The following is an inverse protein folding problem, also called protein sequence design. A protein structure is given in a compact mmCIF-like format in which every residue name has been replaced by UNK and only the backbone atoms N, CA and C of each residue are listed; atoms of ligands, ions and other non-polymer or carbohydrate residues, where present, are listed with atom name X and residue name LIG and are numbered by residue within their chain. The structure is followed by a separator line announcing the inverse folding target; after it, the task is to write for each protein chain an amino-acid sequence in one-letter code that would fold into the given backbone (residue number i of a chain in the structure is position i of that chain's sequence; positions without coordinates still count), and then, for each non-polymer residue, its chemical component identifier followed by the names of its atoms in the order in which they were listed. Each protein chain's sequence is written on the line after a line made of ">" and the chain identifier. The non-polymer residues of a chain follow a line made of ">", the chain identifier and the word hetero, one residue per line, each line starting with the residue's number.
data_IF_927863469557
#
_entry.id   IF_927863469557
#
_cell.length_a   1.000
_cell.length_b   1.000
_cell.length_c   1.000
_cell.angle_alpha   90.00
_cell.angle_beta   90.00
_cell.angle_gamma   90.00
#
_symmetry.space_group_name_H-M   'P 1'
#
loop_
_entity.id
_entity.type
_entity.pdbx_description
1 polymer ?
#
# COMPACT_ATOMS: atom_id res chain seq x y z
N UNK A 1 -14.43 39.51 23.28
CA UNK A 1 -14.16 37.95 23.18
C UNK A 1 -13.53 37.80 24.65
N UNK A 2 -13.81 37.00 25.27
CA UNK A 2 -13.05 36.49 26.43
C UNK A 2 -11.99 35.83 26.24
N UNK A 3 -11.24 36.15 25.83
CA UNK A 3 -10.17 35.33 25.71
C UNK A 3 -8.93 34.43 27.35
N UNK A 4 -9.79 35.05 27.86
CA UNK A 4 -9.04 34.75 29.26
C UNK A 4 -10.27 33.91 30.40
N UNK A 5 -11.16 33.76 29.94
CA UNK A 5 -12.26 33.34 30.27
C UNK A 5 -12.24 31.85 29.72
N UNK A 6 -12.07 30.39 30.37
CA UNK A 6 -12.44 29.18 30.44
C UNK A 6 -10.60 28.94 29.53
N UNK A 7 -9.64 29.47 30.02
CA UNK A 7 -8.43 29.30 29.89
C UNK A 7 -7.60 28.09 29.88
N UNK A 8 -6.79 27.84 29.08
CA UNK A 8 -6.30 28.13 28.02
C UNK A 8 -7.51 27.72 26.58
N UNK A 9 -8.49 26.81 27.10
CA UNK A 9 -9.42 26.44 25.75
C UNK A 9 -9.94 27.17 24.83
N UNK A 10 -10.10 28.45 24.97
CA UNK A 10 -10.79 29.57 24.85
C UNK A 10 -9.75 30.48 23.58
N UNK A 11 -8.63 30.52 24.29
CA UNK A 11 -6.97 30.46 23.58
C UNK A 11 -6.75 29.91 22.53
N UNK A 12 -7.04 29.04 22.56
CA UNK A 12 -6.38 27.67 21.59
C UNK A 12 -7.44 27.59 20.40
N UNK A 13 -9.16 28.21 20.77
CA UNK A 13 -9.92 28.48 19.90
C UNK A 13 -9.52 29.27 18.77
N UNK A 14 -9.25 30.27 19.47
CA UNK A 14 -8.98 31.64 18.70
C UNK A 14 -8.19 31.32 17.72
N UNK A 15 -6.49 30.15 18.17
CA UNK A 15 -5.73 30.08 17.30
C UNK A 15 -6.06 29.42 16.08
N UNK A 16 -7.28 28.12 16.68
CA UNK A 16 -7.71 27.80 15.95
C UNK A 16 -8.42 28.37 14.58
N UNK A 17 -9.08 29.33 14.87
CA UNK A 17 -10.29 30.26 14.19
C UNK A 17 -9.22 30.95 12.90
N UNK A 18 -7.92 31.66 13.62
CA UNK A 18 -7.07 32.33 12.43
C UNK A 18 -5.83 31.27 11.94
N UNK A 19 -5.65 29.92 11.93
CA UNK A 19 -5.07 29.33 11.53
C UNK A 19 -6.24 28.44 10.67
N UNK A 20 -7.07 28.64 10.15
CA UNK A 20 -8.23 28.21 9.56
C UNK A 20 -7.97 28.58 7.90
N UNK A 21 -7.27 27.43 7.28
CA UNK A 21 -7.54 28.21 5.89
C UNK A 21 -8.51 28.58 4.89
N UNK A 22 -8.17 30.10 4.61
CA UNK A 22 -8.78 30.57 3.68
C UNK A 22 -8.72 29.42 2.17
N UNK A 23 -9.98 30.00 1.13
CA UNK A 23 -9.50 29.28 0.06
C UNK A 23 -8.67 29.22 -0.66
N UNK A 24 -7.88 28.50 -1.32
CA UNK A 24 -7.05 28.59 -2.41
C UNK A 24 -5.80 29.45 -1.91
N UNK A 25 -5.20 29.90 -0.83
CA UNK A 25 -3.97 30.12 -0.88
C UNK A 25 -3.03 29.15 0.32
N UNK A 26 -2.25 28.90 -0.40
CA UNK A 26 -1.30 28.10 0.49
C UNK A 26 0.25 28.88 0.58
N UNK A 27 0.09 30.26 1.33
CA UNK A 27 0.42 30.91 1.23
C UNK A 27 0.87 30.72 3.33
N UNK A 28 1.81 29.76 3.57
CA UNK A 28 2.74 29.16 4.33
C UNK A 28 2.31 29.33 5.69
N UNK A 29 1.36 28.52 6.55
CA UNK A 29 0.98 28.34 7.56
C UNK A 29 2.36 29.03 8.68
N UNK A 30 3.43 28.78 8.39
CA UNK A 30 4.52 29.08 8.86
C UNK A 30 4.96 30.62 8.87
N UNK A 31 4.55 30.99 7.95
CA UNK A 31 4.74 32.99 8.07
C UNK A 31 3.74 33.35 9.02
N UNK A 32 2.66 32.78 8.96
CA UNK A 32 1.17 33.52 9.71
C UNK A 32 1.64 32.93 11.02
N UNK A 33 2.01 31.67 11.57
CA UNK A 33 2.19 31.52 12.87
C UNK A 33 3.62 32.48 13.18
N UNK A 34 4.90 32.50 12.29
CA UNK A 34 5.84 33.50 12.76
C UNK A 34 5.65 34.87 13.08
N UNK A 35 4.44 35.42 12.49
CA UNK A 35 3.94 36.74 12.58
C UNK A 35 3.29 37.02 13.82
N UNK A 36 2.64 35.76 14.00
CA UNK A 36 1.98 35.78 15.33
C UNK A 36 2.44 35.94 16.75
N UNK A 37 3.67 34.79 16.71
CA UNK A 37 4.73 34.79 17.50
C UNK A 37 5.63 36.17 17.68
N UNK A 38 6.05 37.00 16.69
CA UNK A 38 6.66 38.17 16.65
C UNK A 38 6.18 39.20 16.82
N UNK A 39 4.68 39.11 17.13
CA UNK A 39 3.92 40.05 17.64
C UNK A 39 3.76 40.12 19.25
N UNK A 40 3.39 38.85 19.41
CA UNK A 40 3.54 38.34 20.76
C UNK A 40 5.00 38.52 21.43
N UNK A 41 5.71 38.54 20.90
CA UNK A 41 7.22 38.47 21.19
C UNK A 41 7.59 39.79 21.92
N UNK A 42 6.70 40.99 20.64
CA UNK A 42 6.83 42.09 20.56
C UNK A 42 6.10 43.06 21.56
N UNK A 43 4.90 42.52 21.61
CA UNK A 43 3.72 42.90 22.31
C UNK A 43 3.85 42.92 24.16
N UNK A 44 4.19 41.69 24.22
CA UNK A 44 4.05 41.09 25.52
C UNK A 44 5.24 40.82 26.28
N UNK A 45 6.13 41.72 26.45
CA UNK A 45 7.41 41.60 27.27
C UNK A 45 7.31 41.65 28.40
N UNK A 46 6.19 42.13 29.46
CA UNK A 46 5.78 42.16 30.78
C UNK A 46 5.82 40.70 31.22
N UNK A 47 6.43 40.35 32.49
CA UNK A 47 6.88 38.67 33.02
C UNK A 47 5.25 38.00 33.33
N UNK A 48 4.27 39.28 33.65
CA UNK A 48 3.18 38.46 33.95
C UNK A 48 2.03 38.08 32.50
N UNK A 49 2.65 38.37 31.48
CA UNK A 49 2.18 38.34 30.17
C UNK A 49 2.50 37.14 29.38
N UNK A 50 4.03 36.39 30.25
CA UNK A 50 4.51 35.56 29.66
C UNK A 50 3.88 33.88 29.57
N UNK A 51 2.81 33.75 30.05
CA UNK A 51 1.73 32.37 30.38
C UNK A 51 1.09 32.40 28.61
N UNK A 52 0.54 33.50 27.94
CA UNK A 52 0.04 33.57 27.14
C UNK A 52 0.95 32.85 25.92
N UNK A 53 2.34 32.97 26.19
CA UNK A 53 3.83 33.12 25.29
C UNK A 53 3.87 31.70 25.04
N UNK A 54 3.65 31.13 26.46
CA UNK A 54 4.00 29.88 26.58
C UNK A 54 2.89 29.13 26.32
N UNK A 55 1.97 29.03 26.53
CA UNK A 55 0.84 28.19 25.60
C UNK A 55 0.32 28.13 24.35
N UNK A 56 0.72 29.41 23.68
CA UNK A 56 0.76 29.60 22.30
C UNK A 56 1.94 28.41 21.66
N UNK A 57 3.18 28.34 22.72
CA UNK A 57 4.50 27.46 22.42
C UNK A 57 4.07 26.33 21.92
N UNK A 58 3.54 26.03 23.00
CA UNK A 58 2.90 24.60 24.20
C UNK A 58 1.90 24.29 22.73
N UNK A 59 0.66 24.99 22.42
CA UNK A 59 -0.61 24.70 21.52
C UNK A 59 0.12 24.38 19.91
N UNK A 60 1.16 25.48 19.81
CA UNK A 60 1.60 25.01 18.46
C UNK A 60 2.64 24.05 18.28
N UNK A 61 3.26 23.50 19.70
CA UNK A 61 4.05 22.32 19.38
C UNK A 61 3.21 21.31 19.21
N UNK A 62 2.43 21.21 19.98
CA UNK A 62 1.37 19.53 20.31
C UNK A 62 0.19 19.42 19.00
N UNK A 63 -0.07 20.42 17.89
CA UNK A 63 -0.74 20.27 17.06
C UNK A 63 0.36 21.07 15.96
N UNK A 64 1.19 20.92 15.35
CA UNK A 64 1.93 21.32 14.56
C UNK A 64 3.47 20.43 14.52
N UNK A 65 3.82 19.18 15.18
CA UNK A 65 4.87 19.08 15.50
C UNK A 65 6.09 18.72 15.03
N UNK A 66 5.78 19.12 13.46
CA UNK A 66 7.02 19.16 12.61
C UNK A 66 7.12 20.71 11.64
N UNK A 67 6.39 21.73 12.54
CA UNK A 67 6.84 23.04 11.53
C UNK A 67 7.12 24.57 12.39
N UNK A 68 7.89 24.51 13.50
CA UNK A 68 7.58 25.39 14.22
C UNK A 68 9.09 25.43 15.44
N UNK A 69 10.29 25.60 15.45
CA UNK A 69 11.00 25.65 16.44
C UNK A 69 10.99 26.83 17.73
N UNK A 70 10.56 26.61 18.97
CA UNK A 70 10.77 27.71 19.62
C UNK A 70 11.10 27.74 20.88
N UNK A 71 12.60 27.40 21.53
CA UNK A 71 13.17 27.53 22.44
C UNK A 71 14.38 26.41 22.89
N UNK A 72 15.26 27.11 23.26
CA UNK A 72 16.82 25.98 23.26
C UNK A 72 16.92 24.72 24.08
N UNK A 73 15.31 24.83 24.98
CA UNK A 73 15.38 23.68 25.61
C UNK A 73 14.54 22.51 24.96
N UNK A 74 13.94 22.94 23.78
CA UNK A 74 13.07 21.95 23.26
C UNK A 74 13.83 21.32 22.21
N UNK A 75 14.59 22.04 21.51
CA UNK A 75 15.53 22.54 20.19
C UNK A 75 16.53 21.37 20.68
N UNK A 76 17.05 20.93 21.96
CA UNK A 76 17.94 19.74 21.98
C UNK A 76 17.69 18.04 21.77
N UNK A 77 15.63 17.65 22.95
CA UNK A 77 15.37 16.68 22.44
C UNK A 77 14.56 16.61 20.75
N UNK A 78 14.63 17.70 20.04
CA UNK A 78 14.15 17.64 18.49
C UNK A 78 14.90 16.81 17.80
N UNK A 79 13.65 15.64 17.00
CA UNK A 79 14.41 14.71 16.07
C UNK A 79 15.37 15.96 14.80
N UNK A 80 14.89 16.49 14.48
CA UNK A 80 16.17 17.74 13.42
C UNK A 80 16.29 18.12 13.67
N UNK A 81 17.31 18.64 13.64
CA UNK A 81 18.82 19.69 13.85
C UNK A 81 18.82 20.72 12.84
N UNK A 82 19.73 21.58 13.14
CA UNK A 82 20.49 22.22 11.63
C UNK A 82 21.53 21.73 11.61
N UNK A 83 22.30 21.83 10.04
CA UNK A 83 23.45 21.61 9.49
C UNK A 83 24.49 22.16 10.20
N UNK A 84 24.73 22.86 11.37
CA UNK A 84 25.45 24.10 11.91
C UNK A 84 25.87 23.00 12.78
N UNK A 85 24.45 22.78 13.72
CA UNK A 85 24.52 21.50 15.49
C UNK A 85 25.43 20.33 14.86
N UNK A 86 24.48 19.55 13.60
CA UNK A 86 24.97 18.85 12.85
C UNK A 86 26.74 18.00 12.65
N UNK A 87 27.07 19.18 12.02
CA UNK A 87 28.48 19.81 11.98
C UNK A 87 29.70 19.90 13.03
N UNK A 88 28.81 20.30 13.72
CA UNK A 88 29.83 20.36 15.18
C UNK A 88 29.63 19.07 15.94
N UNK A 89 27.99 18.35 16.11
CA UNK A 89 28.78 17.11 16.43
C UNK A 89 29.97 16.22 15.87
N UNK A 90 29.92 16.26 14.51
CA UNK A 90 30.48 15.45 13.95
C UNK A 90 32.16 15.26 13.61
N UNK A 91 31.96 16.79 14.04
CA UNK A 91 33.93 17.54 14.09
C UNK A 91 34.07 17.40 12.66
N UNK A 92 33.23 17.72 11.75
CA UNK A 92 33.59 17.73 10.15
C UNK A 92 33.33 19.15 10.20
N UNK A 93 33.80 19.53 8.59
CA UNK A 93 33.19 21.26 8.36
C UNK A 93 31.96 21.00 7.59
N UNK A 94 31.56 22.15 7.55
CA UNK A 94 29.75 22.26 7.39
C UNK A 94 29.94 22.04 6.24
N UNK A 95 30.74 22.00 4.79
CA UNK A 95 30.68 21.88 3.52
C UNK A 95 30.83 20.06 3.53
N UNK A 96 31.55 19.11 4.64
CA UNK A 96 31.56 17.65 4.70
C UNK A 96 30.45 17.21 4.77
N UNK A 97 29.76 18.11 5.55
CA UNK A 97 28.34 17.45 6.32
C UNK A 97 27.90 17.79 4.76
N UNK A 98 27.45 18.69 4.08
CA UNK A 98 26.66 18.76 3.03
C UNK A 98 26.84 17.83 1.64
N UNK A 99 27.97 17.27 1.70
CA UNK A 99 28.54 15.79 0.66
C UNK A 99 27.83 14.72 1.14
N UNK A 100 27.72 14.80 2.41
CA UNK A 100 27.37 13.63 3.63
C UNK A 100 25.77 13.21 3.25
N UNK A 101 24.99 14.62 3.25
CA UNK A 101 23.70 14.63 3.31
C UNK A 101 23.58 14.28 1.91
N UNK A 102 24.19 14.88 0.54
CA UNK A 102 23.68 15.10 -0.69
C UNK A 102 24.13 13.22 -1.11
N UNK A 103 25.10 12.59 -0.44
CA UNK A 103 25.57 11.16 -1.37
C UNK A 103 24.81 10.28 -0.20
N UNK A 104 23.45 10.70 0.40
CA UNK A 104 22.51 10.24 1.51
C UNK A 104 23.19 9.34 2.66
N UNK A 105 24.38 10.01 2.77
CA UNK A 105 25.12 8.87 4.18
C UNK A 105 24.66 10.11 5.47
N UNK A 106 23.95 11.11 5.15
CA UNK A 106 23.44 11.35 6.28
C UNK A 106 22.31 11.68 5.81
N UNK A 107 20.50 11.52 6.87
CA UNK A 107 19.32 11.80 6.41
C UNK A 107 19.19 13.38 6.43
N UNK A 108 18.94 14.50 5.35
CA UNK A 108 18.33 15.73 5.70
C UNK A 108 18.18 16.07 4.33
N UNK A 109 18.00 17.68 4.46
CA UNK A 109 17.17 18.43 3.42
C UNK A 109 17.65 19.83 3.43
N UNK A 110 17.93 20.56 1.76
CA UNK A 110 18.13 21.73 1.99
C UNK A 110 16.91 22.49 1.69
N UNK A 111 17.05 23.33 2.56
CA UNK A 111 15.34 24.28 2.90
C UNK A 111 16.12 25.74 2.41
N UNK A 112 15.35 26.59 1.59
CA UNK A 112 14.93 27.51 0.75
C UNK A 112 14.24 27.94 1.81
N UNK A 113 14.53 29.61 2.40
CA UNK A 113 13.43 30.86 2.75
C UNK A 113 12.96 31.46 1.71
N UNK A 114 11.73 32.21 2.00
CA UNK A 114 11.35 32.98 1.42
C UNK A 114 12.17 34.15 0.60
N UNK A 115 12.99 34.27 1.56
CA UNK A 115 14.30 35.61 1.17
C UNK A 115 15.08 34.97 0.56
N UNK A 116 15.35 33.69 -0.11
CA UNK A 116 16.30 33.09 -0.74
C UNK A 116 17.36 32.37 -0.27
N UNK A 117 17.62 32.33 1.48
CA UNK A 117 18.55 32.14 1.83
C UNK A 117 18.27 30.30 2.61
N UNK A 118 19.64 29.49 1.86
CA UNK A 118 19.77 28.14 1.91
C UNK A 118 19.76 28.11 3.41
N UNK A 119 19.56 26.95 4.17
CA UNK A 119 19.68 26.40 5.65
C UNK A 119 19.43 25.22 5.17
N UNK A 120 20.60 24.49 5.88
CA UNK A 120 20.74 22.66 6.06
C UNK A 120 20.06 22.11 7.12
N UNK A 121 18.89 21.09 7.25
CA UNK A 121 18.30 20.31 8.28
C UNK A 121 18.73 18.87 8.17
N UNK A 122 19.04 18.35 9.22
CA UNK A 122 19.47 16.75 9.31
C UNK A 122 18.91 16.05 10.42
N UNK A 123 18.36 14.98 10.07
CA UNK A 123 18.05 13.69 11.57
C UNK A 123 19.10 13.91 12.29
N UNK A 124 18.41 14.09 14.03
CA UNK A 124 19.39 14.00 15.35
C UNK A 124 19.93 12.17 14.92
N UNK A 125 18.80 11.45 14.99
CA UNK A 125 19.33 9.93 14.91
C UNK A 125 20.52 9.54 13.96
N UNK A 126 19.98 10.61 12.50
CA UNK A 126 20.54 9.62 11.31
C UNK A 126 22.05 10.02 11.58
N UNK A 127 22.48 11.30 12.28
CA UNK A 127 24.05 11.79 12.89
C UNK A 127 24.53 11.47 14.17
N UNK A 128 23.51 10.52 14.61
CA UNK A 128 24.15 9.97 15.73
C UNK A 128 25.10 8.81 15.48
N UNK A 129 24.01 8.26 14.94
CA UNK A 129 24.12 6.92 14.15
C UNK A 129 25.69 6.55 13.11
N UNK A 130 25.22 8.27 12.21
CA UNK A 130 27.10 8.15 11.39
C UNK A 130 28.24 8.41 12.60
N UNK A 131 27.82 9.34 13.74
CA UNK A 131 28.62 9.22 14.39
C UNK A 131 29.59 7.97 15.18
N UNK A 132 28.55 7.14 15.54
CA UNK A 132 28.87 5.73 15.74
C UNK A 132 29.48 4.83 14.98
N UNK A 133 29.35 4.71 13.88
CA UNK A 133 29.84 3.74 13.12
C UNK A 133 30.87 4.47 12.26
N UNK A 134 32.29 3.93 12.57
CA UNK A 134 33.62 4.27 11.77
C UNK A 134 33.54 4.30 10.19
N UNK A 135 32.66 3.42 9.98
CA UNK A 135 32.80 2.69 8.49
C UNK A 135 31.68 3.05 7.63
N UNK A 136 30.46 3.83 7.92
CA UNK A 136 28.83 3.64 7.16
C UNK A 136 28.49 2.54 7.08
N UNK A 137 28.68 1.96 7.88
CA UNK A 137 28.09 0.37 8.23
C UNK A 137 27.36 0.16 9.23
N UNK A 138 25.79 0.17 9.03
CA UNK A 138 24.75 -0.35 9.74
C UNK A 138 25.06 -1.88 10.09
N UNK A 139 24.22 -2.18 11.68
CA UNK A 139 23.89 -3.32 12.23
C UNK A 139 22.88 -3.64 11.58
N UNK A 140 22.43 -4.77 11.86
CA UNK A 140 20.70 -5.26 11.61
C UNK A 140 19.66 -4.27 12.58
N UNK A 141 20.38 -3.98 14.19
CA UNK A 141 19.45 -3.49 14.73
C UNK A 141 19.63 -2.04 14.56
N UNK A 142 20.30 -1.53 13.69
CA UNK A 142 20.34 0.17 13.43
C UNK A 142 19.43 0.35 12.32
N UNK A 143 19.11 -0.58 11.29
CA UNK A 143 18.45 -0.80 9.49
C UNK A 143 16.89 -1.24 10.56
N UNK A 144 16.87 -2.22 11.91
CA UNK A 144 15.43 -2.45 12.64
C UNK A 144 15.04 -1.02 12.90
N UNK A 145 15.82 -0.20 13.49
CA UNK A 145 15.26 1.17 14.31
C UNK A 145 14.95 2.20 12.95
N UNK A 146 15.68 2.38 12.00
CA UNK A 146 15.83 3.28 10.76
C UNK A 146 14.11 3.00 10.43
N UNK A 147 13.76 1.26 10.17
CA UNK A 147 13.03 0.66 8.90
C UNK A 147 12.15 0.68 9.50
N UNK A 148 11.67 0.52 10.84
CA UNK A 148 10.66 -0.20 11.50
C UNK A 148 10.18 -1.90 11.84
N UNK A 149 11.13 -2.67 10.89
CA UNK A 149 10.58 -3.62 10.62
C UNK A 149 11.57 -5.13 10.86
N UNK A 150 11.05 -5.62 11.34
CA UNK A 150 11.42 -7.07 12.38
C UNK A 150 12.82 -7.79 11.42
N UNK A 151 13.81 -7.96 11.89
CA UNK A 151 15.39 -8.58 11.83
C UNK A 151 14.64 -9.36 10.42
N UNK A 152 13.70 -10.27 10.63
CA UNK A 152 13.51 -11.00 9.56
C UNK A 152 13.01 -10.69 8.21
N UNK A 153 12.29 -9.04 8.32
CA UNK A 153 11.41 -8.74 7.03
C UNK A 153 12.91 -7.93 6.65
N UNK A 154 13.82 -7.26 7.16
CA UNK A 154 15.10 -6.84 6.92
C UNK A 154 15.64 -7.87 6.06
N UNK A 155 15.85 -9.19 6.24
CA UNK A 155 16.82 -10.32 5.89
C UNK A 155 16.04 -10.75 4.33
N UNK A 156 14.27 -10.85 4.71
CA UNK A 156 13.68 -10.59 3.31
C UNK A 156 14.15 -9.77 2.17
N UNK A 157 14.16 -8.24 2.41
CA UNK A 157 14.11 -7.65 1.36
C UNK A 157 15.66 -7.69 0.83
N UNK A 158 16.61 -8.11 1.67
CA UNK A 158 18.32 -8.33 1.09
C UNK A 158 18.25 -9.30 0.82
N UNK A 159 17.74 -10.30 0.75
CA UNK A 159 17.64 -12.02 0.01
C UNK A 159 17.01 -11.58 -1.04
N UNK A 160 15.99 -10.49 -0.97
CA UNK A 160 15.39 -10.47 -2.65
C UNK A 160 15.63 -9.42 -3.35
N UNK A 161 17.27 -8.69 -3.08
CA UNK A 161 18.03 -7.29 -3.74
C UNK A 161 17.07 -5.94 -3.97
N UNK A 162 16.12 -6.21 -2.62
CA UNK A 162 15.40 -4.49 -2.68
C UNK A 162 16.01 -4.22 -1.43
N UNK A 163 17.10 -4.57 -0.74
CA UNK A 163 18.11 -3.82 0.08
C UNK A 163 19.39 -4.28 0.06
N UNK A 164 20.50 -3.49 -0.17
CA UNK A 164 21.97 -4.20 -0.78
C UNK A 164 22.28 -4.31 1.51
N UNK A 165 23.21 -5.82 1.25
CA UNK A 165 23.73 -6.23 1.85
C UNK A 165 24.83 -5.89 2.31
N UNK A 166 26.27 -5.80 2.34
CA UNK A 166 27.70 -5.83 2.77
C UNK A 166 27.81 -7.34 3.34
N UNK A 167 28.22 -8.67 2.28
CA UNK A 167 28.93 -9.53 2.88
C UNK A 167 30.03 -9.25 4.02
N UNK A 168 30.28 -9.20 4.92
CA UNK A 168 31.52 -9.21 5.55
C UNK A 168 32.27 -10.80 5.45
N UNK A 169 34.11 -10.68 4.94
CA UNK A 169 34.22 -11.46 4.47
C UNK A 169 34.43 -13.22 5.27
N UNK A 170 33.70 -13.28 6.37
CA UNK A 170 33.75 -14.27 7.35
C UNK A 170 32.35 -14.86 7.08
N UNK A 171 32.25 -16.23 7.03
CA UNK A 171 31.04 -17.09 6.68
C UNK A 171 30.18 -16.94 7.76
N UNK A 172 30.67 -16.40 8.90
CA UNK A 172 29.51 -16.20 10.20
C UNK A 172 29.50 -14.93 10.15
N UNK A 173 29.33 -13.54 9.56
CA UNK A 173 29.44 -12.64 9.96
C UNK A 173 27.76 -12.17 9.70
N UNK A 174 27.69 -10.91 10.81
CA UNK A 174 26.44 -10.34 10.87
C UNK A 174 26.18 -9.43 9.68
N UNK A 175 25.09 -9.66 9.19
CA UNK A 175 24.70 -8.85 7.95
C UNK A 175 24.77 -7.27 8.06
N UNK A 176 25.61 -6.65 7.09
CA UNK A 176 25.83 -5.21 7.32
C UNK A 176 24.85 -4.37 6.55
N UNK A 177 24.59 -3.28 6.60
CA UNK A 177 23.97 -2.39 5.30
C UNK A 177 24.53 -0.96 5.49
N UNK A 178 25.16 -0.55 4.32
CA UNK A 178 25.10 0.63 4.01
C UNK A 178 24.03 2.04 4.09
N UNK A 179 24.87 2.87 4.95
CA UNK A 179 23.54 4.25 5.32
C UNK A 179 22.86 4.40 4.29
N UNK A 180 24.10 4.66 3.18
CA UNK A 180 23.69 5.21 1.46
C UNK A 180 22.39 4.27 1.27
N UNK A 181 22.58 3.02 1.16
CA UNK A 181 21.48 2.34 0.47
C UNK A 181 19.71 2.20 1.24
N UNK A 182 20.18 2.05 2.58
CA UNK A 182 19.20 1.90 3.88
C UNK A 182 18.34 3.43 3.13
N UNK A 183 19.23 4.48 3.33
CA UNK A 183 18.35 6.20 2.71
C UNK A 183 18.06 5.78 1.04
N UNK A 184 18.92 5.45 0.24
CA UNK A 184 17.80 5.58 -1.13
C UNK A 184 16.56 4.58 -1.16
N UNK A 185 16.41 3.65 -0.29
CA UNK A 185 15.35 2.54 -0.16
C UNK A 185 14.30 3.68 0.64
N UNK A 186 14.62 4.54 1.45
CA UNK A 186 13.49 5.29 2.00
C UNK A 186 13.38 6.42 1.45
N UNK A 187 13.71 7.35 0.74
CA UNK A 187 13.85 7.93 -0.10
C UNK A 187 12.67 7.41 -1.58
N UNK A 188 13.31 6.30 -2.27
CA UNK A 188 12.19 5.46 -2.98
C UNK A 188 10.76 4.89 -2.61
N UNK A 189 10.94 4.79 -1.06
CA UNK A 189 9.14 4.82 -0.06
C UNK A 189 9.12 6.53 -0.06
N UNK A 190 9.70 7.73 -0.39
CA UNK A 190 9.08 9.23 -0.13
C UNK A 190 8.89 9.70 -1.22
N UNK A 191 7.81 8.83 -1.69
CA UNK A 191 6.73 10.19 -2.78
C UNK A 191 5.21 9.54 -2.31
N UNK A 192 5.13 11.06 -1.52
CA UNK A 192 3.76 11.49 -0.63
C UNK A 192 3.87 13.18 -0.12
N UNK A 193 2.38 13.02 -0.55
CA UNK A 193 2.43 14.83 0.32
C UNK A 193 2.45 14.59 1.78
N UNK A 194 2.82 14.80 3.16
CA UNK A 194 2.54 14.73 4.08
C UNK A 194 0.90 15.09 4.18
N UNK A 195 0.18 13.73 4.84
CA UNK A 195 -1.28 13.86 5.27
C UNK A 195 -1.19 14.82 6.65
N UNK A 196 -2.37 15.76 5.98
CA UNK A 196 -3.10 16.47 7.43
C UNK A 196 -3.35 15.63 8.37
N UNK A 197 -3.96 15.06 7.70
CA UNK A 197 -5.34 14.22 8.92
C UNK A 197 -4.86 12.24 8.33
N UNK A 198 -3.85 12.05 9.48
CA UNK A 198 -3.40 10.83 9.51
C UNK A 198 -4.55 9.68 9.56
N UNK A 199 -5.70 9.79 10.56
CA UNK A 199 -6.54 9.59 10.96
C UNK A 199 -7.94 9.69 9.73
N UNK A 200 -7.79 10.18 8.72
CA UNK A 200 -9.04 9.66 7.96
C UNK A 200 -9.08 8.01 7.53
N UNK A 201 -10.37 7.81 7.70
CA UNK A 201 -11.01 6.66 7.24
C UNK A 201 -10.96 6.04 5.95
N UNK A 202 -10.29 6.56 5.16
CA UNK A 202 -9.63 6.58 3.64
C UNK A 202 -8.16 5.89 3.26
N UNK A 203 -7.48 6.31 4.80
CA UNK A 203 -6.13 5.98 4.90
C UNK A 203 -5.55 4.40 5.44
N UNK A 204 -4.68 3.50 5.34
CA UNK A 204 -4.57 3.13 5.85
C UNK A 204 -3.36 2.57 5.91
N UNK A 205 -2.54 2.09 7.08
CA UNK A 205 -1.14 2.11 7.01
C UNK A 205 -0.53 0.86 6.25
N UNK A 206 0.96 0.81 5.99
CA UNK A 206 1.63 -0.20 5.20
C UNK A 206 1.32 -1.14 6.80
N UNK A 207 1.55 -0.50 8.21
CA UNK A 207 1.86 -1.76 9.60
C UNK A 207 0.32 -2.32 8.99
N UNK A 208 -0.64 -1.75 8.95
CA UNK A 208 -1.80 -2.65 9.39
C UNK A 208 -2.26 -3.57 7.75
N UNK A 209 -2.06 -3.18 6.71
CA UNK A 209 -1.74 -4.09 5.74
C UNK A 209 -0.53 -5.18 5.61
N UNK A 210 0.71 -4.76 6.10
CA UNK A 210 1.33 -5.87 6.18
C UNK A 210 1.08 -7.17 7.35
N UNK A 211 0.02 -6.34 8.87
CA UNK A 211 -0.48 -7.22 9.84
C UNK A 211 -1.70 -7.48 9.55
N UNK A 212 -2.01 -7.41 8.87
CA UNK A 212 -3.82 -7.64 9.02
C UNK A 212 -4.57 -8.20 7.20
N UNK A 213 -4.20 -7.13 6.33
CA UNK A 213 -3.85 -7.74 5.37
C UNK A 213 -3.36 -9.11 4.55
N UNK A 214 -2.18 -8.77 4.22
CA UNK A 214 -1.06 -9.33 3.52
C UNK A 214 0.09 -9.94 4.64
N UNK A 215 -0.76 -10.87 5.11
CA UNK A 215 0.28 -11.77 6.02
C UNK A 215 1.24 -12.75 5.09
N UNK A 216 2.79 -12.59 5.93
CA UNK A 216 3.57 -13.98 5.25
C UNK A 216 5.01 -13.07 4.37
N UNK A 217 6.04 -14.01 4.01
CA UNK A 217 7.24 -13.71 3.45
C UNK A 217 6.70 -13.20 1.99
N UNK A 218 6.67 -13.77 1.40
CA UNK A 218 5.55 -13.45 -0.35
C UNK A 218 4.75 -12.23 -0.53
N UNK A 219 3.98 -11.80 0.55
CA UNK A 219 3.37 -10.80 0.87
C UNK A 219 3.72 -9.68 0.89
N UNK A 220 4.27 -9.23 2.19
CA UNK A 220 5.01 -8.22 2.08
C UNK A 220 5.99 -7.71 1.31
N UNK A 221 6.85 -9.05 0.79
CA UNK A 221 7.61 -8.84 -0.63
C UNK A 221 6.78 -8.16 -1.52
N UNK A 222 5.74 -8.27 -1.84
CA UNK A 222 4.67 -7.59 -3.08
C UNK A 222 4.19 -6.70 -2.36
N UNK A 223 3.60 -6.18 -1.55
CA UNK A 223 3.18 -4.73 -0.83
C UNK A 223 4.89 -4.02 -1.14
N UNK A 224 5.99 -4.25 -0.45
CA UNK A 224 7.02 -3.11 -0.74
C UNK A 224 7.57 -3.23 -2.19
N UNK A 225 7.53 -4.17 -3.06
CA UNK A 225 7.53 -3.63 -4.40
C UNK A 225 6.20 -2.92 -4.95
N UNK A 226 5.57 -3.14 -4.92
CA UNK A 226 4.08 -2.47 -5.25
C UNK A 226 4.54 -0.92 -4.67
N UNK A 227 5.41 -0.67 -3.73
CA UNK A 227 5.47 0.54 -3.15
C UNK A 227 6.61 1.28 -3.81
N UNK A 228 7.43 0.79 -4.00
CA UNK A 228 9.00 0.85 -4.83
C UNK A 228 8.53 1.53 -6.59
N UNK A 229 7.63 0.40 -7.25
CA UNK A 229 7.28 0.77 -8.80
C UNK A 229 5.92 1.50 -8.70
N UNK A 230 5.78 1.83 -7.62
CA UNK A 230 4.49 3.16 -7.85
C UNK A 230 3.11 2.50 -8.37
N UNK A 231 2.78 0.97 -7.93
CA UNK A 231 1.72 0.55 -8.18
C UNK A 231 0.67 0.47 -7.01
N UNK A 232 1.47 1.01 -5.67
CA UNK A 232 0.57 1.56 -4.53
C UNK A 232 1.67 3.06 -4.31
N UNK A 233 0.80 3.89 -4.03
CA UNK A 233 1.51 5.08 -3.86
C UNK A 233 1.15 5.32 -2.33
N UNK A 234 1.82 6.07 -2.14
CA UNK A 234 2.11 6.95 -0.44
C UNK A 234 1.11 8.31 -0.56
N UNK A 235 0.10 8.01 0.15
CA UNK A 235 -0.22 9.50 0.10
C UNK A 235 -0.24 10.81 1.42
N UNK A 236 0.38 9.84 2.21
CA UNK A 236 0.42 10.29 3.62
C UNK A 236 1.63 9.44 4.44
N UNK A 237 1.78 10.45 5.77
CA UNK A 237 2.38 9.78 6.67
C UNK A 237 1.98 10.07 7.91
N UNK A 238 2.27 8.92 8.80
CA UNK A 238 1.84 8.87 10.40
C UNK A 238 2.90 9.85 10.95
N UNK A 239 2.66 11.19 11.21
CA UNK A 239 3.84 11.81 12.41
C UNK A 239 4.17 11.20 13.83
N UNK A 240 3.68 10.18 14.38
CA UNK A 240 4.04 9.51 15.44
C UNK A 240 4.57 8.22 14.93
N UNK A 241 5.30 7.84 13.73
CA UNK A 241 6.05 6.76 13.41
C UNK A 241 6.77 6.93 12.43
N UNK A 242 7.97 5.94 12.04
CA UNK A 242 8.91 6.18 11.31
C UNK A 242 9.39 4.75 10.34
N UNK A 243 9.98 5.03 9.03
CA UNK A 243 10.33 4.05 8.36
C UNK A 243 9.31 3.94 7.51
N UNK A 244 8.94 2.39 7.69
CA UNK A 244 7.56 1.56 6.44
C UNK A 244 6.42 1.66 7.23
N UNK A 245 6.75 2.05 8.83
CA UNK A 245 5.32 1.85 9.20
C UNK A 245 4.37 3.43 9.39
N UNK A 246 5.35 4.13 9.26
CA UNK A 246 5.07 5.48 8.81
C UNK A 246 4.15 5.60 7.65
N UNK A 247 4.45 5.01 6.59
CA UNK A 247 3.64 5.17 5.10
C UNK A 247 2.14 4.60 5.09
N UNK A 248 1.30 5.52 4.86
CA UNK A 248 -0.04 6.05 4.34
C UNK A 248 -0.49 5.23 3.10
N UNK A 249 -1.29 4.79 2.46
CA UNK A 249 -1.79 4.52 0.85
C UNK A 249 -3.15 4.95 1.25
N UNK A 250 -4.03 4.85 0.24
CA UNK A 250 -5.35 4.98 -0.13
C UNK A 250 -5.79 3.61 0.30
N UNK A 251 -6.90 3.23 1.16
CA UNK A 251 -7.09 2.54 0.88
C UNK A 251 -8.60 1.11 -0.39
N UNK A 252 -9.01 2.90 -0.84
CA UNK A 252 -9.51 2.28 -2.46
C UNK A 252 -8.29 1.79 -3.32
N UNK A 253 -6.94 2.57 -3.50
CA UNK A 253 -6.45 1.71 -4.06
C UNK A 253 -5.20 0.86 -3.41
N UNK A 254 -5.64 0.47 -2.53
CA UNK A 254 -4.89 -0.84 -2.02
C UNK A 254 -5.92 -1.62 -1.95
N UNK A 255 -7.09 -1.67 -2.26
CA UNK A 255 -8.60 -2.53 -2.74
C UNK A 255 -8.19 -3.36 -3.79
N UNK A 256 -7.98 -1.86 -4.82
CA UNK A 256 -7.91 -1.94 -6.38
C UNK A 256 -6.86 -3.20 -6.63
N UNK A 257 -5.29 -2.63 -6.14
CA UNK A 257 -4.33 -3.17 -5.97
C UNK A 257 -4.35 -5.12 -5.79
N UNK A 258 -4.94 -4.77 -4.32
CA UNK A 258 -5.26 -6.23 -4.11
C UNK A 258 -5.89 -7.38 -4.57
N UNK A 259 -7.08 -6.47 -5.19
CA UNK A 259 -7.55 -7.47 -6.16
C UNK A 259 -6.72 -7.63 -6.84
N UNK A 260 -6.41 -7.05 -7.79
CA UNK A 260 -5.66 -7.24 -8.80
C UNK A 260 -4.46 -8.21 -8.63
N UNK A 261 -3.52 -8.17 -7.60
CA UNK A 261 -2.45 -9.24 -7.17
C UNK A 261 -3.44 -10.41 -6.84
N UNK A 262 -4.19 -10.64 -6.15
CA UNK A 262 -4.61 -11.86 -6.02
C UNK A 262 -5.62 -12.48 -7.73
N UNK A 263 -6.05 -11.42 -8.73
CA UNK A 263 -6.64 -12.27 -9.68
C UNK A 263 -4.94 -12.82 -10.94
N UNK A 264 -3.67 -12.19 -10.35
CA UNK A 264 -2.90 -12.77 -11.56
C UNK A 264 -2.57 -13.47 -10.64
N UNK A 265 -2.59 -14.06 -9.50
CA UNK A 265 -2.08 -15.09 -8.46
C UNK A 265 -3.02 -16.78 -9.35
N UNK A 266 -4.37 -16.19 -10.27
CA UNK A 266 -5.25 -17.19 -10.79
C UNK A 266 -6.05 -17.56 -9.85
N UNK A 267 -6.57 -16.46 -8.72
CA UNK A 267 -7.77 -16.96 -7.84
C UNK A 267 -8.93 -16.15 -7.82
N UNK A 268 -9.71 -16.70 -7.99
CA UNK A 268 -10.86 -15.13 -8.74
C UNK A 268 -12.05 -16.00 -7.49
N UNK A 269 -12.60 -14.80 -6.58
CA UNK A 269 -13.92 -15.08 -6.25
C UNK A 269 -15.04 -15.93 -7.25
N UNK A 270 -16.15 -16.17 -6.59
CA UNK A 270 -17.00 -16.93 -7.20
C UNK A 270 -18.19 -16.15 -8.33
N UNK A 271 -18.02 -14.79 -8.11
CA UNK A 271 -18.77 -13.90 -9.06
C UNK A 271 -17.87 -13.57 -10.10
N UNK A 272 -16.16 -13.39 -9.69
CA UNK A 272 -15.55 -13.01 -10.70
C UNK A 272 -15.13 -13.89 -11.43
N UNK A 273 -14.92 -15.21 -11.25
CA UNK A 273 -15.05 -16.38 -12.22
C UNK A 273 -16.16 -16.74 -12.80
N UNK A 274 -17.33 -16.55 -12.80
CA UNK A 274 -18.41 -16.43 -13.05
C UNK A 274 -18.59 -15.13 -15.12
N UNK A 275 -18.24 -14.10 -14.28
CA UNK A 275 -17.98 -13.22 -14.97
C UNK A 275 -16.90 -13.63 -15.95
N UNK A 276 -15.92 -14.15 -15.65
CA UNK A 276 -14.64 -14.27 -16.61
C UNK A 276 -14.93 -16.28 -17.46
N UNK A 277 -15.48 -16.63 -17.26
CA UNK A 277 -16.14 -17.81 -17.95
C UNK A 277 -17.59 -17.28 -18.43
N UNK A 278 -18.02 -16.41 -18.58
CA UNK A 278 -19.24 -15.80 -19.10
C UNK A 278 -20.32 -16.45 -18.52
N UNK A 279 -20.33 -17.26 -17.57
CA UNK A 279 -21.39 -17.83 -16.78
C UNK A 279 -22.30 -17.06 -15.78
N UNK A 280 -23.57 -17.56 -15.64
CA UNK A 280 -24.11 -16.80 -14.77
C UNK A 280 -23.56 -17.02 -13.03
N UNK A 281 -23.89 -16.17 -12.56
CA UNK A 281 -23.19 -16.56 -11.20
C UNK A 281 -23.98 -17.95 -9.71
N UNK A 282 -24.77 -17.76 -10.12
CA UNK A 282 -25.64 -18.82 -9.36
C UNK A 282 -25.84 -19.98 -10.31
N UNK A 283 -25.65 -20.58 -11.39
CA UNK A 283 -25.33 -21.54 -11.82
C UNK A 283 -23.95 -22.07 -11.39
N UNK A 284 -22.47 -21.20 -11.32
CA UNK A 284 -21.69 -21.46 -10.70
C UNK A 284 -21.51 -21.69 -9.59
N UNK A 285 -22.38 -21.15 -8.47
CA UNK A 285 -23.13 -21.64 -7.18
C UNK A 285 -23.15 -23.15 -7.27
N UNK A 286 -24.45 -23.63 -8.07
CA UNK A 286 -24.62 -25.08 -7.62
C UNK A 286 -24.12 -25.97 -8.74
N UNK A 287 -23.19 -25.48 -9.43
CA UNK A 287 -21.80 -26.57 -9.91
C UNK A 287 -20.89 -26.76 -8.71
N UNK A 288 -20.63 -25.58 -8.04
CA UNK A 288 -19.44 -25.86 -6.81
C UNK A 288 -20.57 -27.15 -5.73
N UNK A 289 -22.07 -26.56 -5.30
CA UNK A 289 -22.83 -27.58 -4.59
C UNK A 289 -22.41 -29.32 -5.35
N UNK A 290 -22.57 -28.81 -6.50
CA UNK A 290 -23.09 -30.55 -6.78
C UNK A 290 -21.34 -30.95 -6.81
N UNK A 291 -20.43 -30.50 -6.43
CA UNK A 291 -19.20 -31.00 -6.77
C UNK A 291 -18.62 -31.37 -7.98
N UNK A 292 -19.01 -30.82 -9.40
CA UNK A 292 -18.99 -30.71 -10.74
C UNK A 292 -17.79 -29.35 -10.51
N UNK A 293 -17.42 -28.41 -9.65
CA UNK A 293 -16.41 -27.54 -9.54
C UNK A 293 -15.61 -27.00 -8.35
N UNK A 294 -14.76 -27.38 -8.16
CA UNK A 294 -13.61 -27.09 -7.29
C UNK A 294 -13.57 -25.95 -6.90
N UNK A 295 -14.24 -26.01 -5.61
CA UNK A 295 -14.06 -24.31 -4.60
C UNK A 295 -12.93 -24.43 -3.66
N UNK A 296 -12.06 -23.81 -3.75
CA UNK A 296 -11.33 -23.40 -2.77
C UNK A 296 -11.52 -22.76 -1.25
N UNK A 297 -10.73 -22.65 -0.25
CA UNK A 297 -10.98 -21.14 0.33
C UNK A 297 -9.60 -21.26 0.72
N UNK A 298 -9.48 -20.01 0.71
CA UNK A 298 -8.31 -19.18 0.65
C UNK A 298 -8.30 -17.72 1.83
N UNK A 299 -7.36 -17.78 2.49
CA UNK A 299 -6.94 -16.40 3.23
C UNK A 299 -7.12 -15.29 2.41
N UNK A 300 -7.84 -14.88 2.22
CA UNK A 300 -7.59 -13.50 1.13
C UNK A 300 -8.61 -12.43 2.19
N UNK A 301 -8.02 -11.57 2.42
CA UNK A 301 -8.63 -10.36 3.24
C UNK A 301 -8.37 -10.22 4.42
N UNK A 302 -9.05 -8.97 5.19
CA UNK A 302 -8.73 -8.66 6.34
C UNK A 302 -8.66 -9.57 7.36
N UNK A 303 -8.16 -9.67 8.57
CA UNK A 303 -7.72 -10.75 10.03
C UNK A 303 -7.98 -11.64 9.36
N UNK A 304 -7.41 -12.16 8.13
CA UNK A 304 -7.33 -13.80 8.32
C UNK A 304 -8.90 -14.36 7.53
N UNK A 305 -9.59 -13.46 7.01
CA UNK A 305 -10.96 -14.08 6.47
C UNK A 305 -10.45 -14.84 5.91
N UNK A 306 -11.43 -16.34 5.45
CA UNK A 306 -11.37 -16.99 4.22
C UNK A 306 -12.19 -16.35 3.29
N UNK A 307 -11.65 -16.75 1.64
CA UNK A 307 -12.40 -16.20 0.91
C UNK A 307 -12.84 -17.51 -0.08
N UNK A 308 -14.14 -17.99 0.09
CA UNK A 308 -14.21 -18.89 -1.12
C UNK A 308 -14.16 -18.03 -2.75
N UNK A 309 -13.42 -19.41 -3.15
CA UNK A 309 -13.01 -18.73 -4.98
C UNK A 309 -12.72 -19.95 -5.90
N UNK A 310 -12.26 -20.17 -6.69
CA UNK A 310 -11.86 -21.31 -7.55
C UNK A 310 -10.64 -20.50 -8.47
N UNK A 311 -9.73 -21.29 -8.62
CA UNK A 311 -8.56 -21.32 -9.44
C UNK A 311 -8.47 -20.86 -10.88
N UNK A 312 -7.70 -20.52 -11.48
CA UNK A 312 -7.60 -19.93 -13.36
C UNK A 312 -7.37 -21.58 -13.95
N UNK A 313 -6.79 -22.46 -13.27
CA UNK A 313 -6.73 -23.99 -13.70
C UNK A 313 -7.93 -24.64 -13.71
N UNK A 314 -8.75 -24.73 -12.76
CA UNK A 314 -9.95 -25.26 -12.38
C UNK A 314 -11.12 -24.56 -13.63
N UNK A 315 -11.01 -23.00 -13.59
CA UNK A 315 -11.92 -21.67 -15.25
C UNK A 315 -11.51 -22.99 -15.96
N UNK A 316 -9.94 -23.01 -16.35
CA UNK A 316 -9.96 -23.83 -17.89
C UNK A 316 -10.28 -25.41 -18.17
N UNK A 317 -10.52 -25.56 -16.92
CA UNK A 317 -10.95 -27.13 -17.18
C UNK A 317 -12.21 -27.22 -17.38
N UNK A 318 -12.92 -26.41 -16.77
CA UNK A 318 -14.23 -26.47 -17.11
C UNK A 318 -14.64 -25.60 -18.72
N UNK A 319 -14.23 -24.86 -18.99
CA UNK A 319 -14.20 -24.45 -20.25
C UNK A 319 -13.68 -25.23 -21.32
N UNK A 320 -12.61 -25.98 -20.80
CA UNK A 320 -11.96 -27.09 -22.42
C UNK A 320 -13.13 -28.48 -22.57
N UNK A 321 -13.66 -28.79 -20.93
CA UNK A 321 -14.16 -30.02 -20.67
C UNK A 321 -15.30 -29.59 -20.80
N UNK A 322 -16.57 -28.38 -20.86
CA UNK A 322 -17.94 -28.53 -20.93
C UNK A 322 -18.07 -27.25 -21.81
N UNK A 323 -19.27 -27.43 -22.69
CA UNK A 323 -20.11 -26.44 -23.17
C UNK A 323 -21.74 -26.41 -22.71
N UNK A 324 -22.01 -24.96 -22.76
CA UNK A 324 -23.05 -24.31 -22.07
C UNK A 324 -24.00 -23.04 -22.69
N UNK A 325 -25.11 -22.91 -22.64
CA UNK A 325 -25.48 -21.52 -23.17
C UNK A 325 -25.70 -21.28 -24.19
N UNK A 326 -24.91 -20.08 -24.71
CA UNK A 326 -24.81 -18.95 -26.15
C UNK A 326 -23.44 -20.10 -26.14
N UNK A 327 -22.22 -20.29 -25.61
CA UNK A 327 -21.28 -21.03 -26.40
C UNK A 327 -21.87 -22.35 -27.04
N UNK A 328 -22.39 -23.01 -26.68
CA UNK A 328 -23.75 -24.36 -26.88
C UNK A 328 -24.21 -23.79 -28.54
N UNK A 329 -24.66 -22.98 -28.67
CA UNK A 329 -25.37 -22.39 -29.42
C UNK A 329 -24.34 -22.13 -30.47
N UNK A 330 -23.14 -21.42 -30.63
CA UNK A 330 -22.42 -21.02 -31.20
C UNK A 330 -21.50 -22.41 -31.46
N UNK A 331 -21.51 -23.37 -31.06
CA UNK A 331 -20.33 -24.36 -31.52
C UNK A 331 -21.24 -25.37 -32.37
N UNK A 332 -23.34 -25.59 -32.69
CA UNK A 332 -23.57 -26.06 -33.26
C UNK A 332 -24.50 -25.08 -34.16
N UNK A 333 -24.02 -24.43 -34.45
CA UNK A 333 -24.95 -22.92 -35.46
C UNK A 333 -25.83 -22.61 -35.00
N UNK A 334 -26.97 -22.96 -33.81
CA UNK A 334 -27.86 -23.09 -33.69
C UNK A 334 -28.37 -22.47 -32.19
N UNK A 335 -29.45 -21.64 -32.32
CA UNK A 335 -29.96 -20.94 -31.07
C UNK A 335 -29.52 -21.82 -29.82
N UNK A 336 -29.46 -21.28 -28.17
CA UNK A 336 -29.08 -21.79 -27.26
C UNK A 336 -29.88 -23.38 -27.15
N UNK A 337 -31.45 -22.48 -26.88
CA UNK A 337 -32.35 -23.67 -27.09
C UNK A 337 -32.74 -24.30 -28.16
N UNK A 338 -32.60 -24.52 -29.50
CA UNK A 338 -32.11 -25.26 -30.27
C UNK A 338 -31.39 -26.17 -30.47
N UNK A 339 -30.45 -25.85 -29.83
CA UNK A 339 -28.87 -26.43 -29.97
C UNK A 339 -28.76 -27.73 -28.53
N UNK A 340 -29.62 -26.94 -27.61
CA UNK A 340 -30.25 -27.67 -26.64
C UNK A 340 -30.52 -28.90 -26.65
N UNK A 341 -31.86 -28.72 -27.67
CA UNK A 341 -32.92 -29.81 -27.64
C UNK A 341 -32.79 -30.50 -29.07
N UNK A 342 -31.71 -30.77 -29.59
CA UNK A 342 -30.91 -30.92 -31.04
C UNK A 342 -30.12 -32.24 -30.10
N UNK A 343 -29.24 -31.80 -28.99
CA UNK A 343 -28.33 -32.91 -28.48
C UNK A 343 -29.46 -34.01 -27.81
N UNK A 344 -30.43 -33.45 -26.98
CA UNK A 344 -31.64 -34.20 -26.38
C UNK A 344 -32.00 -35.26 -27.12
N UNK A 345 -32.67 -34.82 -28.15
CA UNK A 345 -33.38 -35.90 -29.15
C UNK A 345 -31.93 -37.36 -29.72
N UNK A 346 -30.72 -36.45 -29.55
CA UNK A 346 -30.07 -37.23 -29.95
C UNK A 346 -29.70 -38.19 -29.13
N UNK A 347 -30.70 -38.36 -27.83
CA UNK A 347 -29.86 -39.06 -26.81
C UNK A 347 -28.88 -38.98 -26.02
N UNK A 348 -27.97 -37.46 -25.79
CA UNK A 348 -27.23 -36.96 -25.45
C UNK A 348 -27.20 -36.71 -24.13
N UNK A 349 -27.07 -36.84 -23.08
CA UNK A 349 -27.68 -36.26 -21.78
C UNK A 349 -26.90 -34.80 -21.05
N UNK A 350 -27.13 -34.22 -21.06
CA UNK A 350 -26.73 -33.33 -20.05
C UNK A 350 -26.17 -33.59 -18.69
N UNK A 351 -25.06 -32.88 -17.96
CA UNK A 351 -25.02 -32.81 -16.64
C UNK A 351 -26.13 -32.15 -15.55
N UNK A 352 -26.29 -31.02 -15.83
CA UNK A 352 -27.33 -29.99 -15.34
C UNK A 352 -28.05 -29.41 -16.48
N UNK A 353 -29.11 -29.42 -16.43
CA UNK A 353 -30.30 -28.60 -16.95
C UNK A 353 -31.96 -28.04 -16.06
N UNK A 354 -32.53 -27.58 -16.73
CA UNK A 354 -33.82 -27.32 -16.32
C UNK A 354 -34.75 -28.37 -16.23
N UNK A 355 -34.66 -29.49 -17.04
CA UNK A 355 -35.09 -30.54 -16.54
C UNK A 355 -34.60 -31.75 -15.63
N UNK A 356 -33.75 -31.28 -15.72
CA UNK A 356 -32.72 -32.44 -14.39
C UNK A 356 -32.29 -32.02 -12.96
N UNK A 357 -32.51 -30.15 -12.77
CA UNK A 357 -32.09 -29.98 -11.69
C UNK A 357 -32.48 -28.65 -11.46
N UNK A 358 -33.52 -28.39 -12.00
CA UNK A 358 -34.30 -26.73 -12.36
C UNK A 358 -33.20 -25.25 -12.23
N UNK A 359 -32.02 -25.93 -13.50
CA UNK A 359 -30.91 -24.92 -13.97
C UNK A 359 -31.04 -24.06 -14.73
N UNK A 360 -31.11 -22.97 -15.41
CA UNK A 360 -31.99 -21.69 -15.96
C UNK A 360 -30.95 -22.56 -17.57
N UNK A 361 -29.98 -23.13 -17.95
CA UNK A 361 -29.43 -23.76 -18.63
C UNK A 361 -28.94 -25.17 -18.89
N UNK A 362 -28.73 -25.97 -19.97
CA UNK A 362 -27.91 -27.22 -20.31
C UNK A 362 -26.33 -27.23 -20.06
N UNK A 363 -25.98 -27.77 -19.67
CA UNK A 363 -24.54 -28.17 -19.21
C UNK A 363 -24.04 -29.23 -19.84
N UNK A 364 -23.03 -29.63 -20.71
CA UNK A 364 -23.20 -30.76 -21.40
C UNK A 364 -21.56 -31.29 -21.07
N UNK A 365 -20.57 -31.98 -21.08
CA UNK A 365 -19.75 -32.24 -21.92
C UNK A 365 -19.16 -32.21 -23.65
N UNK A 366 -18.17 -31.17 -23.40
CA UNK A 366 -18.01 -31.23 -24.66
C UNK A 366 -17.31 -32.64 -25.53
N UNK A 367 -16.77 -33.32 -25.02
CA UNK A 367 -16.44 -34.97 -25.38
C UNK A 367 -18.15 -35.50 -26.18
N UNK A 368 -19.01 -35.70 -25.52
CA UNK A 368 -20.21 -35.98 -25.68
C UNK A 368 -21.02 -35.15 -26.83
N UNK A 369 -21.00 -33.43 -26.98
CA UNK A 369 -21.45 -33.26 -27.94
C UNK A 369 -20.42 -33.28 -29.23
N UNK A 370 -19.09 -33.52 -28.74
CA UNK A 370 -17.85 -33.71 -30.11
C UNK A 370 -18.17 -35.07 -30.93
N UNK A 371 -18.30 -36.01 -30.29
CA UNK A 371 -18.40 -37.23 -30.68
C UNK A 371 -20.20 -37.54 -31.97
N UNK A 372 -21.42 -37.13 -31.33
CA UNK A 372 -22.41 -37.09 -31.74
C UNK A 372 -22.62 -35.95 -32.99
N UNK A 373 -21.71 -34.71 -32.90
CA UNK A 373 -21.28 -34.12 -33.98
C UNK A 373 -20.30 -34.49 -35.20
N UNK A 374 -19.45 -35.72 -34.71
CA UNK A 374 -18.82 -36.15 -35.64
C UNK A 374 -19.61 -37.14 -36.46
N UNK A 375 -20.49 -37.96 -35.44
CA UNK A 375 -21.37 -39.19 -36.78
C UNK A 375 -22.86 -38.71 -36.95
N UNK A 376 -22.72 -37.15 -36.95
CA UNK A 376 -23.68 -36.80 -37.40
C UNK A 376 -23.46 -36.29 -38.78
N UNK A 377 -21.74 -36.04 -39.11
CA UNK A 377 -21.40 -35.64 -40.36
C UNK A 377 -20.78 -36.80 -40.99
N UNK A 378 -20.55 -37.91 -40.04
CA UNK A 378 -20.06 -39.12 -40.77
C UNK A 378 -21.29 -40.09 -41.47
N UNK A 379 -22.51 -39.87 -40.87
CA UNK A 379 -23.88 -40.52 -41.32
C UNK A 379 -24.31 -39.74 -42.62
N UNK A 380 -23.87 -38.18 -43.25
CA UNK A 380 -24.46 -37.41 -44.05
C UNK A 380 -23.10 -37.49 -45.23
N UNK A 381 -22.28 -38.23 -45.30
CA UNK A 381 -20.93 -38.21 -46.06
C UNK A 381 -21.05 -39.35 -46.57
N UNK A 382 -21.56 -40.92 -45.67
CA UNK A 382 -22.32 -41.99 -46.07
C UNK A 382 -23.65 -41.89 -47.14
N UNK A 383 -24.82 -41.27 -46.77
CA UNK A 383 -25.93 -40.92 -47.82
C UNK A 383 -25.52 -40.45 -49.09
N UNK A 384 -24.28 -39.54 -49.09
CA UNK A 384 -23.79 -39.09 -50.67
C UNK A 384 -23.26 -39.97 -51.28
N UNK A 385 -22.59 -41.19 -51.47
CA UNK A 385 -22.20 -42.13 -51.85
C UNK A 385 -23.07 -43.64 -51.79
N UNK A 386 -24.34 -42.97 -52.76
CA UNK A 386 -24.64 -44.72 -53.47
C UNK A 386 -25.98 -44.25 -54.34
N UNK A 387 -26.47 -44.64 -55.34
CA UNK A 387 -25.12 -44.69 -56.51
C UNK A 387 -25.49 -43.28 -57.58
#
# INVERSE_FOLDING_TARGET
>A
MHVLEDWPNNFHRLLDDYTKPTDGQTASLRIYLQEIHQALSRLLVHPELQFLRYEFEQHVHTRWRDKLILKDELRKGHPIMSGAEAAQRLKLPVRALHKLVEQGEIKGCKVVSAQGKTSWMVERASVELFAQNEHDLLTMKDVESLLRITPNRIRLLAENDLLKAVPRSSDRAPWMFKHCDVNALLERLNHGNLSITPESTSLISVWEITKRWMQGREAFLAVVRALIEGGLQVEGRTPAETGLRALLVSREQFRRWHQQYRLLRGFYTVPEAAEHIKMDPNLLYQLISKGLVHASQQQYGYEKKMLMGIFAKELERIDSSYVWGKRLGSLLGLSEHSAAKALLHQGIRPICGPTIDNVKCYFFRCSDVLAAFAEAHAFNRTETRAP
#
